data_IF_459428615051
#
_entry.id   IF_459428615051
#
_cell.length_a   1.000
_cell.length_b   1.000
_cell.length_c   1.000
_cell.angle_alpha   90.00
_cell.angle_beta   90.00
_cell.angle_gamma   90.00
#
_symmetry.space_group_name_H-M   'P 1'
#
loop_
_entity.id
_entity.type
_entity.pdbx_description
1 polymer ?
#
# COMPACT_ATOMS: atom_id res chain seq x y z
N UNK A 1 30.78 28.28 1.18
CA UNK A 1 29.49 28.36 0.66
C UNK A 1 29.37 28.48 -0.81
N UNK A 2 28.69 28.29 -1.26
CA UNK A 2 28.79 28.64 -3.13
C UNK A 2 27.47 29.78 -3.24
N UNK A 3 27.91 30.79 -3.19
CA UNK A 3 27.11 32.04 -3.72
C UNK A 3 26.71 31.95 -5.34
N UNK A 4 26.90 31.42 -6.07
CA UNK A 4 26.27 31.12 -7.31
C UNK A 4 25.28 29.95 -8.06
N UNK A 5 24.88 30.56 -9.16
CA UNK A 5 24.03 28.74 -9.77
C UNK A 5 25.04 28.22 -10.47
N UNK A 6 25.01 27.12 -9.93
CA UNK A 6 25.37 25.56 -10.86
C UNK A 6 24.50 25.67 -11.95
N UNK A 7 24.98 25.62 -13.51
CA UNK A 7 24.25 25.01 -14.64
C UNK A 7 24.97 24.34 -15.27
N UNK A 8 24.63 23.48 -16.08
CA UNK A 8 25.00 22.40 -17.12
C UNK A 8 25.07 22.98 -18.49
N UNK A 9 25.93 22.88 -19.82
CA UNK A 9 25.38 22.99 -20.93
C UNK A 9 25.74 21.84 -21.66
N UNK A 10 24.89 21.41 -22.62
CA UNK A 10 25.07 20.33 -23.18
C UNK A 10 24.71 18.79 -21.98
N UNK A 11 25.50 17.74 -22.55
CA UNK A 11 24.88 16.40 -21.79
C UNK A 11 24.90 16.80 -20.15
N UNK A 12 23.80 16.35 -19.07
CA UNK A 12 23.79 15.81 -18.11
C UNK A 12 25.05 16.06 -16.91
N UNK A 13 25.02 16.82 -16.51
CA UNK A 13 26.54 17.10 -15.27
C UNK A 13 26.37 17.03 -13.97
N UNK A 14 26.56 15.93 -12.87
CA UNK A 14 26.28 15.57 -11.70
C UNK A 14 27.27 16.88 -11.29
N UNK A 15 26.81 16.68 -10.01
CA UNK A 15 27.43 17.34 -8.82
C UNK A 15 27.94 16.36 -7.33
N UNK A 16 29.19 16.38 -7.37
CA UNK A 16 29.85 15.89 -5.84
C UNK A 16 29.73 16.75 -4.98
N UNK A 17 29.72 16.85 -3.56
CA UNK A 17 29.61 16.90 -2.46
C UNK A 17 30.97 16.30 -1.69
N UNK A 18 32.68 16.17 -1.55
CA UNK A 18 33.30 15.29 -0.91
C UNK A 18 33.85 16.59 0.25
N UNK A 19 34.57 15.53 1.31
CA UNK A 19 35.11 16.08 2.19
C UNK A 19 34.24 16.10 3.39
N UNK A 20 34.65 16.38 5.04
CA UNK A 20 33.94 16.86 6.06
C UNK A 20 33.31 17.63 6.19
N UNK A 21 33.67 18.92 5.20
CA UNK A 21 32.95 19.99 5.21
C UNK A 21 31.96 20.33 5.03
N UNK A 22 31.10 21.25 4.82
CA UNK A 22 29.65 21.85 4.77
C UNK A 22 29.94 22.53 2.91
N UNK A 23 28.70 22.08 2.23
CA UNK A 23 28.44 23.08 0.83
C UNK A 23 26.94 23.38 0.85
N UNK A 24 26.67 24.77 0.67
CA UNK A 24 25.58 25.51 0.49
C UNK A 24 25.44 26.04 -0.60
N UNK A 25 24.18 25.41 -1.19
CA UNK A 25 23.38 26.06 -2.08
C UNK A 25 22.30 27.33 -1.71
N UNK A 26 22.88 28.35 -1.75
CA UNK A 26 21.92 29.49 -1.06
C UNK A 26 21.66 30.45 -2.66
N UNK A 27 21.82 29.62 -3.63
CA UNK A 27 20.88 30.02 -5.02
C UNK A 27 20.01 28.80 -5.71
N UNK A 28 19.17 28.86 -6.90
CA UNK A 28 18.37 27.94 -7.32
C UNK A 28 19.44 27.64 -8.47
N UNK A 29 19.83 26.18 -8.23
CA UNK A 29 20.68 25.20 -9.46
C UNK A 29 19.97 25.07 -10.40
N UNK A 30 20.39 24.75 -11.73
CA UNK A 30 19.60 24.27 -13.17
C UNK A 30 20.48 23.11 -13.86
N UNK A 31 21.55 22.86 -13.09
CA UNK A 31 22.12 20.97 -13.43
C UNK A 31 21.52 20.35 -13.78
N UNK A 32 21.29 19.40 -14.74
CA UNK A 32 20.13 18.19 -14.95
C UNK A 32 20.39 16.91 -14.48
N UNK A 33 21.93 16.69 -14.19
CA UNK A 33 22.37 15.73 -13.89
C UNK A 33 22.84 14.98 -12.17
N UNK A 34 23.15 14.28 -11.24
CA UNK A 34 22.66 13.83 -10.01
C UNK A 34 23.45 15.20 -9.04
N UNK A 35 22.74 14.68 -7.91
CA UNK A 35 23.62 15.34 -6.64
C UNK A 35 23.99 14.19 -5.41
N UNK A 36 25.29 14.40 -5.77
CA UNK A 36 25.94 13.49 -4.81
C UNK A 36 26.17 13.98 -3.47
N UNK A 37 25.76 13.59 -2.53
CA UNK A 37 26.32 13.88 -1.33
C UNK A 37 26.85 12.98 -0.44
N UNK A 38 28.60 12.70 -0.99
CA UNK A 38 29.84 11.74 -0.66
C UNK A 38 29.77 11.74 1.26
N UNK A 39 30.04 12.87 1.58
CA UNK A 39 30.83 12.87 2.92
C UNK A 39 30.38 14.47 3.08
N UNK A 40 30.31 14.78 4.37
CA UNK A 40 29.86 15.92 5.32
C UNK A 40 28.58 16.37 5.00
N UNK A 41 28.38 18.05 4.77
CA UNK A 41 27.15 17.89 4.63
C UNK A 41 26.77 19.05 3.16
N UNK A 42 25.68 18.30 3.26
CA UNK A 42 25.57 19.75 1.94
C UNK A 42 23.36 20.27 2.78
N UNK A 43 23.70 21.74 2.74
CA UNK A 43 22.72 22.59 3.32
C UNK A 43 22.20 23.26 1.78
N UNK A 44 20.77 23.05 1.44
CA UNK A 44 20.02 23.88 1.11
C UNK A 44 19.24 25.12 1.54
N UNK A 45 19.10 26.20 0.74
CA UNK A 45 18.29 27.50 1.43
C UNK A 45 17.21 27.85 0.51
N UNK A 46 17.66 27.53 -0.84
CA UNK A 46 16.58 27.99 -2.14
C UNK A 46 16.38 26.54 -2.69
N UNK A 47 15.37 26.81 -3.53
CA UNK A 47 14.32 25.87 -4.32
C UNK A 47 15.22 25.39 -5.33
N UNK A 48 15.59 24.26 -5.56
CA UNK A 48 16.14 23.38 -6.42
C UNK A 48 15.74 22.77 -7.98
N UNK A 49 16.33 23.38 -9.13
CA UNK A 49 15.64 22.91 -10.18
C UNK A 49 16.02 21.88 -11.04
N UNK A 50 16.92 21.11 -10.16
CA UNK A 50 17.88 20.03 -10.39
C UNK A 50 16.73 18.43 -10.85
N UNK A 51 16.81 18.16 -11.44
CA UNK A 51 15.80 16.64 -11.58
C UNK A 51 16.64 15.53 -11.54
N UNK A 52 18.18 15.23 -11.65
CA UNK A 52 18.47 14.20 -11.43
C UNK A 52 18.48 14.01 -10.16
N UNK A 53 19.01 12.07 -9.77
CA UNK A 53 18.73 11.38 -8.51
C UNK A 53 19.74 12.32 -7.71
N UNK A 54 19.10 12.21 -6.21
CA UNK A 54 19.90 12.86 -5.15
C UNK A 54 20.45 11.73 -4.15
N UNK A 55 21.37 11.45 -4.33
CA UNK A 55 22.17 10.41 -3.33
C UNK A 55 23.07 11.02 -1.92
N UNK A 56 22.63 10.18 -1.06
CA UNK A 56 22.96 11.06 0.31
C UNK A 56 23.87 9.41 1.22
N UNK A 57 25.24 9.68 0.76
CA UNK A 57 25.99 8.63 1.25
C UNK A 57 26.00 8.46 2.86
N UNK A 58 26.16 7.02 3.36
CA UNK A 58 26.46 7.27 4.97
C UNK A 58 27.66 8.21 5.21
N UNK A 59 27.12 8.14 6.68
CA UNK A 59 27.75 9.48 7.25
C UNK A 59 27.68 11.08 6.73
N UNK A 60 27.08 11.20 5.66
CA UNK A 60 26.45 12.14 5.04
C UNK A 60 25.28 13.17 5.36
N UNK A 61 25.52 14.15 5.13
CA UNK A 61 23.95 14.99 5.51
C UNK A 61 23.66 15.87 4.41
N UNK A 62 22.03 15.86 3.92
CA UNK A 62 21.39 16.61 3.55
C UNK A 62 20.39 17.25 4.08
N UNK A 63 20.74 18.71 4.33
CA UNK A 63 19.75 19.30 5.37
C UNK A 63 19.16 20.50 3.94
N UNK A 64 18.05 20.60 4.13
CA UNK A 64 17.03 21.42 3.38
C UNK A 64 16.48 22.29 4.82
N UNK A 65 16.66 23.62 4.59
CA UNK A 65 16.31 24.83 5.71
C UNK A 65 15.92 25.92 4.93
N UNK A 66 15.17 26.80 5.36
CA UNK A 66 14.25 27.98 5.28
C UNK A 66 13.39 27.19 3.88
N UNK A 67 13.47 28.22 2.65
CA UNK A 67 13.17 27.87 1.54
C UNK A 67 13.82 26.49 0.30
N UNK A 68 14.73 26.28 1.31
CA UNK A 68 15.70 25.18 0.81
C UNK A 68 14.24 23.76 -0.26
N UNK A 69 14.37 23.87 -1.57
CA UNK A 69 13.23 22.49 -1.49
C UNK A 69 14.25 21.95 -2.97
N UNK A 70 13.86 20.70 -3.36
CA UNK A 70 14.51 19.83 -4.31
C UNK A 70 13.08 18.39 -4.63
N UNK A 71 11.77 19.37 -5.29
CA UNK A 71 10.62 18.92 -5.65
C UNK A 71 10.72 18.10 -6.94
N UNK A 72 12.16 18.77 -7.56
CA UNK A 72 12.10 18.00 -8.96
C UNK A 72 12.98 16.39 -9.17
N UNK A 73 13.62 16.40 -7.56
CA UNK A 73 14.76 15.52 -7.40
C UNK A 73 13.41 14.13 -7.46
N UNK A 74 14.38 13.23 -8.82
CA UNK A 74 13.54 11.70 -9.43
C UNK A 74 13.50 10.89 -8.35
N UNK A 75 14.17 11.36 -7.28
CA UNK A 75 14.46 10.34 -6.06
C UNK A 75 15.39 10.75 -5.34
N UNK A 76 15.58 10.16 -3.92
CA UNK A 76 16.56 10.58 -3.19
C UNK A 76 16.94 9.04 -2.41
N UNK A 77 17.64 8.99 -3.14
CA UNK A 77 18.52 7.76 -2.44
C UNK A 77 19.29 7.98 -0.87
N UNK A 78 18.59 7.82 0.13
CA UNK A 78 19.18 8.36 1.55
C UNK A 78 19.86 6.88 2.37
N UNK A 79 21.12 6.71 1.91
CA UNK A 79 21.95 6.41 3.38
C UNK A 79 22.67 6.81 4.17
N UNK A 80 22.46 8.30 4.22
CA UNK A 80 23.10 8.55 5.46
C UNK A 80 22.08 9.81 6.18
N UNK A 81 21.52 11.41 6.28
CA UNK A 81 20.90 11.87 7.05
C UNK A 81 20.39 12.15 5.93
N UNK A 82 18.55 12.64 5.35
CA UNK A 82 17.65 13.88 5.15
C UNK A 82 17.17 14.33 6.06
N UNK A 83 17.72 15.82 6.53
CA UNK A 83 17.27 16.46 7.38
C UNK A 83 16.26 17.81 7.13
N UNK A 84 14.80 17.57 7.34
CA UNK A 84 14.17 18.84 6.90
C UNK A 84 13.55 19.60 8.08
N UNK A 85 14.01 19.15 9.10
CA UNK A 85 13.47 19.68 10.34
C UNK A 85 13.16 21.55 10.07
N UNK A 86 14.24 22.36 9.99
CA UNK A 86 14.61 23.63 9.68
C UNK A 86 13.91 23.87 8.38
N UNK A 87 13.20 23.69 7.32
CA UNK A 87 12.51 23.83 6.11
C UNK A 87 11.60 24.79 6.75
N UNK A 88 10.99 26.10 6.06
CA UNK A 88 10.06 26.72 6.16
C UNK A 88 8.30 26.25 6.00
N UNK A 89 8.04 25.42 4.94
CA UNK A 89 7.00 24.81 4.48
C UNK A 89 7.41 22.87 4.51
N UNK A 90 6.28 22.36 4.02
CA UNK A 90 6.52 21.02 4.11
C UNK A 90 7.45 20.44 2.44
N UNK A 91 8.01 19.34 2.82
CA UNK A 91 8.78 19.37 1.41
C UNK A 91 7.81 18.22 0.59
N UNK A 92 8.30 18.40 -1.03
CA UNK A 92 8.02 17.90 -1.75
C UNK A 92 9.66 16.49 -2.31
N UNK A 93 9.20 15.63 -2.88
CA UNK A 93 10.24 14.73 -3.20
C UNK A 93 9.56 13.62 -4.35
N UNK A 94 10.04 13.36 -5.55
CA UNK A 94 9.38 12.45 -6.20
C UNK A 94 9.73 10.99 -5.79
N UNK A 95 10.40 10.31 -5.43
CA UNK A 95 10.34 8.84 -4.56
C UNK A 95 11.70 9.04 -3.22
N UNK A 96 11.45 8.04 -2.23
CA UNK A 96 12.63 8.36 -1.14
C UNK A 96 12.93 6.47 -1.34
N UNK A 97 14.31 6.21 -1.22
CA UNK A 97 14.09 4.92 -1.22
C UNK A 97 15.92 4.86 -0.12
N UNK A 98 16.52 3.85 0.37
CA UNK A 98 17.49 3.39 0.75
C UNK A 98 17.39 3.13 2.36
N UNK A 99 18.14 3.43 3.45
CA UNK A 99 18.27 3.18 4.89
C UNK A 99 18.28 4.23 5.99
N UNK A 100 18.65 4.93 5.91
CA UNK A 100 19.36 6.43 6.55
C UNK A 100 18.15 6.61 6.96
N UNK A 101 18.25 7.60 8.30
CA UNK A 101 16.87 8.09 8.59
C UNK A 101 16.69 9.73 7.76
N UNK A 102 15.30 9.96 8.17
CA UNK A 102 14.64 11.27 7.61
C UNK A 102 14.31 12.06 8.74
N UNK A 103 14.73 13.23 9.00
CA UNK A 103 14.22 14.32 10.06
C UNK A 103 13.17 14.98 9.47
N UNK A 104 11.94 15.40 10.26
CA UNK A 104 10.94 15.77 9.60
C UNK A 104 10.55 16.88 10.41
N UNK A 105 11.39 17.35 11.70
CA UNK A 105 10.62 18.08 12.48
C UNK A 105 9.21 18.06 12.54
N UNK A 106 9.08 19.74 11.92
CA UNK A 106 7.42 19.67 12.26
C UNK A 106 6.58 19.51 10.91
N UNK A 107 7.66 19.29 9.66
CA UNK A 107 7.05 19.26 8.60
C UNK A 107 6.45 18.55 7.95
N UNK A 108 5.46 18.26 7.02
CA UNK A 108 5.26 17.04 5.67
C UNK A 108 6.19 16.21 5.24
N UNK A 109 7.12 15.04 4.88
CA UNK A 109 7.28 14.86 3.79
C UNK A 109 6.18 14.25 2.69
N UNK A 110 6.50 14.82 1.21
CA UNK A 110 5.83 14.79 0.24
C UNK A 110 6.25 13.58 -0.45
N UNK A 111 5.72 12.43 -1.22
CA UNK A 111 6.16 11.97 -1.96
C UNK A 111 5.34 11.91 -3.11
N UNK A 112 5.80 12.55 -4.07
CA UNK A 112 4.74 13.02 -5.57
C UNK A 112 4.35 11.92 -6.18
N UNK A 113 5.47 10.66 -6.37
CA UNK A 113 5.29 9.79 -7.22
C UNK A 113 5.25 8.06 -6.57
N UNK A 114 6.09 8.21 -5.17
CA UNK A 114 6.00 7.17 -4.30
C UNK A 114 6.65 6.01 -4.72
N UNK A 115 7.38 5.79 -5.06
CA UNK A 115 7.47 4.48 -5.39
C UNK A 115 9.03 4.18 -5.29
N UNK A 116 8.96 3.01 -5.07
CA UNK A 116 10.71 2.40 -4.23
C UNK A 116 10.48 1.74 -2.80
N UNK A 117 11.22 1.73 -2.22
CA UNK A 117 11.12 0.97 -0.96
C UNK A 117 12.33 1.95 -0.19
N UNK A 118 11.52 1.87 1.47
CA UNK A 118 12.73 2.94 1.88
C UNK A 118 12.49 1.88 3.80
N UNK A 119 13.61 1.64 4.07
CA UNK A 119 14.16 0.66 5.05
C UNK A 119 14.38 1.41 6.40
N UNK A 120 14.84 2.65 6.00
CA UNK A 120 15.40 3.93 7.25
C UNK A 120 14.25 4.16 8.01
N UNK A 121 14.63 5.02 9.30
CA UNK A 121 13.30 5.31 10.12
C UNK A 121 13.28 7.22 9.77
N UNK A 122 11.79 7.56 9.67
CA UNK A 122 11.53 9.03 9.56
C UNK A 122 10.84 9.14 10.83
N UNK A 123 11.31 9.98 11.73
CA UNK A 123 11.23 10.65 12.94
C UNK A 123 10.62 12.31 12.87
N UNK A 124 9.89 12.64 13.93
CA UNK A 124 9.67 13.73 14.59
C UNK A 124 7.79 14.40 14.48
N UNK A 125 7.53 14.92 14.49
CA UNK A 125 5.86 15.73 14.78
C UNK A 125 5.05 16.03 13.55
N UNK A 126 5.91 16.12 12.41
CA UNK A 126 5.18 15.77 11.17
C UNK A 126 5.12 14.59 10.71
N UNK A 127 4.31 14.76 9.25
CA UNK A 127 3.93 13.67 8.66
C UNK A 127 4.32 12.97 7.25
N UNK A 128 3.95 12.30 6.95
CA UNK A 128 4.13 11.44 5.50
C UNK A 128 3.07 11.65 4.41
N UNK A 129 2.89 12.48 3.24
CA UNK A 129 1.97 12.14 2.79
C UNK A 129 2.24 11.38 1.17
N UNK A 130 1.92 10.23 1.14
CA UNK A 130 2.14 9.45 0.07
C UNK A 130 0.97 9.95 -1.46
N UNK A 131 1.90 10.31 -2.31
CA UNK A 131 0.84 10.74 -3.58
C UNK A 131 1.59 9.90 -4.86
N UNK A 132 0.79 10.07 -5.72
CA UNK A 132 0.70 9.58 -7.13
C UNK A 132 0.69 7.93 -7.08
N UNK A 133 0.83 7.45 -8.48
CA UNK A 133 0.30 5.85 -8.63
C UNK A 133 1.29 4.82 -8.27
N UNK A 134 2.34 5.41 -7.49
CA UNK A 134 3.55 4.29 -7.51
C UNK A 134 3.54 3.58 -6.12
N UNK A 135 3.73 2.33 -5.93
CA UNK A 135 4.28 1.87 -4.54
C UNK A 135 5.38 1.82 -3.48
N UNK A 136 5.08 2.49 -2.45
CA UNK A 136 6.08 2.86 -1.88
C UNK A 136 6.26 1.60 -0.37
N UNK A 137 6.98 1.25 -0.76
CA UNK A 137 7.76 -0.39 0.75
C UNK A 137 7.84 0.69 1.76
N UNK A 138 7.40 0.61 2.77
CA UNK A 138 8.08 0.89 4.03
C UNK A 138 7.84 -0.29 5.00
N UNK A 139 9.01 -0.73 5.18
CA UNK A 139 9.78 -1.64 6.24
C UNK A 139 10.14 -0.97 7.46
N UNK A 140 11.12 -0.31 7.86
CA UNK A 140 11.46 0.46 8.82
C UNK A 140 10.30 0.56 10.06
N UNK A 141 10.76 0.95 10.63
CA UNK A 141 9.74 1.10 12.25
C UNK A 141 9.50 2.61 12.52
N UNK A 142 8.83 3.33 12.04
CA UNK A 142 8.88 4.41 11.81
C UNK A 142 8.39 5.64 13.43
N UNK A 143 8.94 6.63 13.38
CA UNK A 143 8.49 6.99 15.03
C UNK A 143 8.36 8.40 14.70
N UNK A 144 7.86 9.01 13.50
CA UNK A 144 7.10 10.18 13.65
C UNK A 144 5.80 10.04 13.78
N UNK A 145 5.11 10.95 14.45
CA UNK A 145 3.62 11.03 15.00
C UNK A 145 2.65 12.20 14.70
N UNK A 146 3.33 13.16 13.49
CA UNK A 146 1.79 13.21 12.69
C UNK A 146 1.64 12.29 11.65
N UNK A 147 0.02 12.52 11.01
CA UNK A 147 -0.70 11.80 10.50
C UNK A 147 0.64 11.50 8.73
N UNK A 148 -0.16 10.23 8.29
CA UNK A 148 -0.09 9.31 7.20
C UNK A 148 -0.94 9.25 6.25
N UNK A 149 -0.63 10.51 5.77
CA UNK A 149 -2.06 10.49 4.09
C UNK A 149 -1.13 9.40 3.09
N UNK A 150 -2.30 8.34 2.76
CA UNK A 150 -2.27 8.18 1.27
C UNK A 150 -3.48 8.52 0.56
N UNK A 151 -2.86 9.59 -0.21
CA UNK A 151 -3.64 10.01 -1.25
C UNK A 151 -4.47 8.88 -2.56
N UNK A 152 -3.08 8.78 -3.27
CA UNK A 152 -3.27 7.90 -4.29
C UNK A 152 -2.43 6.58 -4.11
N UNK A 153 -1.85 5.44 -4.93
CA UNK A 153 -1.37 4.65 -5.66
C UNK A 153 -1.26 3.48 -3.95
N UNK A 154 -0.12 2.80 -3.82
CA UNK A 154 -0.10 2.09 -2.63
C UNK A 154 1.26 2.75 -1.69
N UNK A 155 0.38 2.35 -0.30
CA UNK A 155 1.41 2.40 0.43
C UNK A 155 1.72 0.53 1.06
N UNK A 156 2.58 -0.09 0.86
CA UNK A 156 2.99 -1.44 1.54
C UNK A 156 3.73 -1.50 2.80
N UNK A 157 3.08 -1.36 3.73
CA UNK A 157 3.72 -0.93 5.24
C UNK A 157 4.33 -3.10 5.60
N UNK A 158 5.34 -2.55 5.66
CA UNK A 158 6.06 -3.88 6.51
C UNK A 158 6.94 -3.65 7.56
N UNK A 159 6.77 -2.31 8.15
CA UNK A 159 7.57 -1.96 9.45
C UNK A 159 6.21 -1.27 10.04
N UNK A 160 6.43 -0.41 11.25
CA UNK A 160 5.52 -0.04 11.64
C UNK A 160 5.39 1.31 12.01
N UNK A 161 3.93 1.63 12.12
CA UNK A 161 3.77 3.17 12.08
C UNK A 161 2.27 3.12 13.47
N UNK A 162 2.63 3.08 14.67
CA UNK A 162 2.46 2.81 15.58
C UNK A 162 1.77 3.85 16.66
N UNK A 163 2.57 5.41 15.95
CA UNK A 163 2.24 6.34 16.74
C UNK A 163 1.08 7.38 15.51
N UNK A 164 1.41 6.86 14.44
CA UNK A 164 0.71 7.61 13.40
C UNK A 164 -0.85 7.30 13.18
N UNK A 165 -1.80 8.12 12.93
CA UNK A 165 -3.09 8.12 12.40
C UNK A 165 -2.68 8.13 10.78
N UNK A 166 -3.45 6.60 10.01
CA UNK A 166 -3.13 6.55 8.78
C UNK A 166 -4.23 6.55 8.29
N UNK A 167 -4.39 7.60 7.09
CA UNK A 167 -5.40 7.80 6.31
C UNK A 167 -5.79 7.71 5.14
N UNK A 168 -6.39 6.47 4.39
CA UNK A 168 -6.70 5.48 3.48
C UNK A 168 -7.21 6.88 2.65
N UNK A 169 -7.20 7.42 1.52
CA UNK A 169 -8.30 8.50 0.69
C UNK A 169 -8.59 7.44 -0.60
N UNK A 170 -7.63 7.69 -1.68
CA UNK A 170 -8.04 7.01 -3.11
C UNK A 170 -6.78 6.29 -3.66
N UNK A 171 -6.06 5.84 -2.84
CA UNK A 171 -5.30 4.92 -2.59
C UNK A 171 -5.31 3.77 -1.39
N UNK A 172 -3.95 3.19 -1.81
CA UNK A 172 -4.73 1.67 -0.86
C UNK A 172 -3.21 1.17 0.14
N UNK A 173 -4.10 0.77 1.35
CA UNK A 173 -2.81 0.45 2.02
C UNK A 173 -2.76 -1.26 2.17
N UNK A 174 -1.53 -1.61 1.92
CA UNK A 174 -1.20 -3.27 2.22
C UNK A 174 -0.13 -3.56 3.19
N UNK A 175 0.15 -4.44 2.76
CA UNK A 175 1.18 -5.14 3.74
C UNK A 175 1.26 -5.97 5.02
N UNK A 176 2.16 -6.63 5.46
CA UNK A 176 2.16 -7.25 6.70
C UNK A 176 2.80 -6.55 8.20
N UNK A 177 2.93 -5.08 7.93
CA UNK A 177 2.93 -5.03 9.33
C UNK A 177 2.25 -4.04 10.29
N UNK A 178 2.47 -3.23 11.27
CA UNK A 178 1.74 -2.77 11.98
C UNK A 178 1.40 -1.23 12.60
N UNK A 179 -0.02 -0.66 12.08
CA UNK A 179 -0.66 0.23 11.93
C UNK A 179 -1.12 0.87 13.61
N UNK A 180 -1.26 2.34 14.09
CA UNK A 180 -1.49 2.85 14.66
C UNK A 180 -2.93 2.82 14.32
N UNK A 181 -3.87 4.22 14.88
CA UNK A 181 -5.08 4.03 14.02
C UNK A 181 -4.85 4.40 12.66
N UNK A 182 -6.32 3.80 12.25
CA UNK A 182 -6.60 4.10 10.41
C UNK A 182 -7.75 4.12 10.46
N UNK A 183 -8.01 4.85 9.24
CA UNK A 183 -9.34 5.95 8.52
C UNK A 183 -9.03 5.49 7.13
N UNK A 184 -10.14 4.75 6.63
CA UNK A 184 -10.48 4.39 5.30
C UNK A 184 -11.77 5.07 4.60
N UNK A 185 -11.23 6.02 3.92
CA UNK A 185 -12.22 7.47 3.48
C UNK A 185 -12.90 6.76 2.14
N UNK A 186 -13.88 7.10 1.33
CA UNK A 186 -14.42 6.51 0.33
C UNK A 186 -13.71 6.19 -0.47
N UNK A 187 -13.74 5.42 -1.42
CA UNK A 187 -12.76 4.79 -2.52
C UNK A 187 -11.28 4.38 -2.33
N UNK A 188 -11.22 4.61 -0.61
CA UNK A 188 -9.89 3.69 -0.46
C UNK A 188 -9.84 2.33 -0.16
N UNK A 189 -8.89 2.04 0.05
CA UNK A 189 -8.25 0.60 -0.29
C UNK A 189 -7.63 0.24 1.50
N UNK A 190 -8.05 -0.75 1.76
CA UNK A 190 -7.22 -1.57 2.89
C UNK A 190 -7.01 -3.00 2.14
N UNK A 191 -5.98 -3.74 1.64
CA UNK A 191 -5.72 -5.06 1.69
C UNK A 191 -4.30 -5.73 2.27
N UNK A 192 -4.67 -6.54 2.95
CA UNK A 192 -3.87 -6.91 4.22
C UNK A 192 -2.86 -8.06 3.35
N UNK A 193 -1.26 -7.89 3.58
CA UNK A 193 -0.35 -8.80 3.34
C UNK A 193 -0.12 -8.51 2.13
N UNK A 194 1.10 -8.88 1.10
CA UNK A 194 1.70 -9.51 0.18
C UNK A 194 1.36 -10.77 -0.48
N UNK A 195 0.11 -10.94 -0.85
CA UNK A 195 -0.60 -12.11 -0.83
C UNK A 195 -0.97 -11.93 0.58
N UNK A 196 -1.80 -13.30 1.11
CA UNK A 196 -2.42 -13.82 2.49
C UNK A 196 -1.85 -13.54 3.21
N UNK A 197 -2.27 -12.61 4.00
CA UNK A 197 -1.05 -12.01 5.13
C UNK A 197 -1.79 -11.49 6.38
N UNK A 198 -1.54 -11.24 7.22
CA UNK A 198 -2.02 -10.28 8.14
C UNK A 198 -1.51 -8.71 8.53
N UNK A 199 -1.93 -7.48 8.34
CA UNK A 199 -2.21 -6.40 9.12
C UNK A 199 -2.94 -6.19 9.94
N UNK A 200 -1.71 -5.51 11.40
CA UNK A 200 -1.57 -5.33 12.35
C UNK A 200 -2.21 -3.64 12.61
N UNK A 201 -3.46 -3.43 13.86
CA UNK A 201 -3.44 -2.47 13.63
C UNK A 201 -3.58 -1.94 15.81
N UNK A 202 -2.82 -1.20 15.94
CA UNK A 202 -2.77 -1.31 17.89
C UNK A 202 -3.95 -0.03 17.77
N UNK A 203 -4.30 0.32 17.27
CA UNK A 203 -5.47 1.44 16.98
C UNK A 203 -6.94 1.25 16.54
N UNK A 204 -8.07 1.83 16.81
CA UNK A 204 -9.23 1.73 15.97
C UNK A 204 -9.19 1.80 14.57
N UNK A 205 -10.15 1.10 14.02
CA UNK A 205 -10.06 0.86 12.41
C UNK A 205 -11.03 1.12 12.43
N UNK A 206 -11.39 2.79 11.44
CA UNK A 206 -12.60 2.76 10.29
C UNK A 206 -12.96 3.04 8.99
N UNK A 207 -13.94 2.19 8.62
CA UNK A 207 -14.55 1.96 7.33
C UNK A 207 -15.33 3.30 7.04
N UNK A 208 -15.21 4.23 6.00
CA UNK A 208 -16.52 5.08 5.40
C UNK A 208 -17.42 4.32 4.68
N UNK A 209 -18.36 4.99 4.50
CA UNK A 209 -19.18 4.51 3.06
C UNK A 209 -18.43 4.81 1.67
N UNK A 210 -18.52 3.98 1.15
CA UNK A 210 -17.59 3.54 -0.02
C UNK A 210 -16.36 3.57 0.17
N UNK A 211 -15.30 3.12 0.98
CA UNK A 211 -14.36 2.53 1.36
C UNK A 211 -14.46 0.73 1.38
N UNK A 212 -13.11 0.31 1.00
CA UNK A 212 -13.23 -1.10 0.74
C UNK A 212 -12.10 -1.99 1.10
N UNK A 213 -12.72 -2.87 1.99
CA UNK A 213 -12.01 -3.99 2.63
C UNK A 213 -11.50 -5.09 1.74
N UNK A 214 -9.85 -5.09 1.07
CA UNK A 214 -10.14 -6.41 -0.23
C UNK A 214 -9.51 -7.63 0.46
N UNK A 215 -10.11 -8.75 0.45
CA UNK A 215 -9.42 -10.19 1.01
C UNK A 215 -8.99 -10.82 0.20
N UNK A 216 -7.96 -11.39 0.05
CA UNK A 216 -7.04 -12.68 -0.73
C UNK A 216 -8.11 -13.63 0.30
N UNK A 217 -8.35 -14.91 -0.35
CA UNK A 217 -8.79 -16.07 0.23
C UNK A 217 -8.33 -17.31 -0.57
N UNK A 218 -7.97 -18.69 -0.09
CA UNK A 218 -7.65 -19.71 -0.52
C UNK A 218 -8.70 -20.68 0.01
N UNK A 219 -8.65 -21.68 -0.52
CA UNK A 219 -9.07 -22.99 -0.36
C UNK A 219 -8.69 -23.91 0.56
N UNK A 220 -7.85 -23.49 1.43
CA UNK A 220 -7.32 -24.27 2.69
C UNK A 220 -7.87 -23.25 3.81
N UNK A 221 -8.55 -22.68 3.95
CA UNK A 221 -9.19 -21.90 4.67
C UNK A 221 -8.24 -20.63 5.41
N UNK A 222 -6.92 -20.07 4.79
CA UNK A 222 -6.43 -19.15 5.04
C UNK A 222 -7.28 -17.76 3.64
N UNK A 223 -6.83 -16.67 4.75
CA UNK A 223 -7.51 -15.67 4.72
C UNK A 223 -6.54 -14.22 4.77
N UNK A 224 -6.57 -13.20 4.19
CA UNK A 224 -5.99 -11.57 4.65
C UNK A 224 -6.97 -11.30 5.63
N UNK A 225 -6.54 -10.60 6.58
CA UNK A 225 -6.80 -10.30 7.85
C UNK A 225 -6.50 -9.04 8.46
N UNK A 226 -7.55 -8.33 9.19
CA UNK A 226 -6.70 -7.49 10.09
C UNK A 226 -6.76 -7.33 11.46
N UNK A 227 -5.91 -7.56 11.94
CA UNK A 227 -5.79 -7.98 13.33
C UNK A 227 -5.10 -7.02 13.96
N UNK A 228 -5.66 -7.36 15.85
CA UNK A 228 -4.96 -6.28 16.80
C UNK A 228 -5.90 -5.00 16.97
N UNK A 229 -6.80 -4.76 16.39
CA UNK A 229 -7.33 -3.10 15.78
C UNK A 229 -7.88 -3.13 17.71
N UNK A 230 -8.29 -2.36 18.28
CA UNK A 230 -8.65 -1.31 19.16
C UNK A 230 -10.05 -1.46 19.27
N UNK A 231 -10.59 -1.43 18.12
CA UNK A 231 -11.68 -1.28 17.60
C UNK A 231 -11.48 -1.17 16.31
N UNK A 232 -13.34 -1.85 16.00
CA UNK A 232 -13.83 -1.48 14.43
C UNK A 232 -15.17 -0.75 14.19
N UNK A 233 -14.84 -0.09 13.13
CA UNK A 233 -16.04 0.74 13.29
C UNK A 233 -16.59 0.51 11.05
N UNK A 234 -17.43 -0.26 11.22
CA UNK A 234 -17.44 -0.50 9.33
C UNK A 234 -19.03 -0.06 8.71
N UNK A 235 -18.75 0.80 7.70
CA UNK A 235 -19.30 1.18 6.94
C UNK A 235 -19.18 1.04 5.37
N UNK A 236 -18.08 0.45 5.04
CA UNK A 236 -17.13 0.45 3.35
C UNK A 236 -17.95 -1.22 2.83
N UNK A 237 -17.58 -1.51 1.79
CA UNK A 237 -17.74 -3.03 1.17
C UNK A 237 -16.53 -3.84 1.75
N UNK A 238 -16.71 -5.19 1.60
CA UNK A 238 -15.70 -6.07 1.32
C UNK A 238 -15.83 -6.75 -0.10
N UNK A 239 -14.21 -6.66 -0.54
CA UNK A 239 -14.42 -7.29 -1.94
C UNK A 239 -13.36 -8.47 -2.07
N UNK A 240 -13.74 -9.41 -2.31
CA UNK A 240 -12.80 -11.24 -2.19
C UNK A 240 -12.41 -11.33 -3.07
N UNK A 241 -11.21 -11.75 -2.98
CA UNK A 241 -10.33 -12.61 -4.23
C UNK A 241 -9.60 -13.53 -3.66
N UNK A 242 -10.92 -14.52 -4.47
CA UNK A 242 -10.24 -15.86 -3.99
C UNK A 242 -9.23 -16.33 -4.97
N UNK A 243 -8.10 -17.25 -4.53
CA UNK A 243 -6.64 -17.86 -4.99
C UNK A 243 -7.37 -18.91 -5.87
N UNK A 244 -7.47 -19.59 -7.22
CA UNK A 244 -7.91 -20.98 -7.24
C UNK A 244 -7.40 -21.89 -6.68
N UNK A 245 -7.96 -22.79 -6.45
CA UNK A 245 -8.10 -24.33 -5.90
C UNK A 245 -9.65 -24.50 -5.63
N UNK A 246 -9.37 -26.26 -4.94
CA UNK A 246 -10.50 -26.05 -4.72
C UNK A 246 -11.36 -26.22 -2.89
N UNK A 247 -12.44 -25.43 -3.53
CA UNK A 247 -13.32 -24.96 -2.39
C UNK A 247 -13.81 -26.11 -1.52
N UNK A 248 -14.20 -25.56 -0.09
CA UNK A 248 -15.41 -26.44 0.46
C UNK A 248 -16.51 -25.98 -0.08
N UNK A 249 -18.21 -26.36 -0.23
CA UNK A 249 -19.23 -25.85 -0.55
C UNK A 249 -19.33 -24.76 0.35
N UNK A 250 -18.42 -24.82 1.38
CA UNK A 250 -18.68 -24.01 2.31
C UNK A 250 -17.49 -23.81 3.41
N UNK A 251 -17.00 -22.75 3.30
CA UNK A 251 -15.38 -22.28 4.03
C UNK A 251 -15.75 -21.06 4.72
N UNK A 252 -15.34 -20.95 6.39
CA UNK A 252 -15.16 -19.44 7.17
C UNK A 252 -14.26 -19.19 7.18
N UNK A 253 -13.80 -17.59 7.16
CA UNK A 253 -12.45 -16.83 7.06
C UNK A 253 -12.97 -16.08 7.82
N UNK A 254 -12.14 -16.19 9.14
CA UNK A 254 -12.11 -14.45 10.26
C UNK A 254 -10.83 -13.82 9.22
N UNK A 255 -11.97 -12.72 8.73
CA UNK A 255 -10.72 -11.44 8.18
C UNK A 255 -11.09 -10.14 9.21
N UNK A 256 -11.30 -10.15 9.95
CA UNK A 256 -11.18 -9.09 11.21
C UNK A 256 -11.20 -9.33 12.40
N UNK A 257 -10.67 -8.85 13.17
CA UNK A 257 -10.55 -8.99 14.98
C UNK A 257 -10.17 -7.68 15.57
N UNK A 258 -11.16 -7.39 16.35
CA UNK A 258 -11.09 -5.76 17.41
C UNK A 258 -11.51 -6.84 18.67
N UNK A 259 -10.24 -5.63 19.43
CA UNK A 259 -10.18 -6.50 21.17
C UNK A 259 -11.58 -5.50 21.92
N UNK A 260 -11.73 -4.33 21.49
CA UNK A 260 -12.57 -3.74 21.84
C UNK A 260 -14.02 -3.52 21.22
N UNK A 261 -14.41 -4.49 20.70
CA UNK A 261 -15.43 -4.85 19.63
C UNK A 261 -15.43 -4.30 18.29
N UNK A 262 -16.85 -4.90 16.84
CA UNK A 262 -16.68 -4.69 15.91
C UNK A 262 -18.60 -3.78 15.79
N UNK A 263 -18.73 -2.55 15.40
CA UNK A 263 -19.20 -1.76 15.49
C UNK A 263 -19.95 -1.51 13.74
N UNK A 264 -21.21 -1.39 13.78
CA UNK A 264 -21.85 -1.07 12.08
C UNK A 264 -21.56 -2.58 11.29
N UNK A 265 -21.91 -2.40 10.09
CA UNK A 265 -22.11 -3.67 9.30
C UNK A 265 -21.24 -3.08 8.00
N UNK A 266 -20.12 -4.19 7.20
CA UNK A 266 -20.21 -3.81 5.64
C UNK A 266 -21.61 -3.44 4.69
N UNK A 267 -21.79 -3.01 3.62
CA UNK A 267 -23.10 -2.61 3.06
C UNK A 267 -22.94 -3.34 2.33
N UNK A 268 -21.95 -4.32 1.59
CA UNK A 268 -22.16 -5.39 0.94
C UNK A 268 -20.62 -6.01 0.94
N UNK A 269 -20.61 -7.73 0.07
CA UNK A 269 -19.61 -7.85 -0.47
C UNK A 269 -19.81 -8.92 -1.71
N UNK A 270 -18.74 -8.77 -2.20
CA UNK A 270 -18.23 -9.48 -3.57
C UNK A 270 -17.59 -10.53 -3.54
N UNK A 271 -17.39 -11.41 -4.57
CA UNK A 271 -15.99 -12.21 -5.32
C UNK A 271 -16.28 -12.44 -6.35
N UNK A 272 -14.86 -13.11 -6.72
CA UNK A 272 -14.75 -13.34 -8.20
C UNK A 272 -15.06 -14.47 -8.44
N UNK A 273 -15.51 -15.81 -7.67
CA UNK A 273 -16.59 -16.40 -8.30
C UNK A 273 -17.72 -16.74 -8.33
N UNK A 274 -17.77 -17.87 -9.40
CA UNK A 274 -18.86 -17.66 -9.94
C UNK A 274 -20.48 -18.11 -9.21
N UNK A 275 -19.83 -19.68 -8.66
CA UNK A 275 -20.78 -20.08 -7.75
C UNK A 275 -20.54 -20.57 -5.95
N UNK A 276 -20.00 -19.72 -5.49
CA UNK A 276 -19.79 -19.31 -4.17
C UNK A 276 -20.51 -18.45 -3.87
N UNK A 277 -21.40 -17.98 -2.98
CA UNK A 277 -21.71 -16.96 -2.41
C UNK A 277 -20.77 -16.30 -1.79
N UNK A 278 -20.28 -15.06 -1.36
CA UNK A 278 -19.88 -14.22 -0.15
C UNK A 278 -20.87 -13.84 0.55
N UNK A 279 -20.57 -13.97 1.99
CA UNK A 279 -21.77 -13.52 3.65
C UNK A 279 -20.56 -13.76 4.33
N UNK A 280 -21.27 -12.62 5.02
CA UNK A 280 -20.58 -11.92 6.45
C UNK A 280 -21.11 -12.33 7.55
N UNK A 281 -20.73 -12.42 8.58
CA UNK A 281 -20.83 -13.36 9.75
C UNK A 281 -20.69 -12.16 11.30
N UNK A 282 -20.94 -11.41 11.25
CA UNK A 282 -20.62 -10.24 12.69
C UNK A 282 -20.91 -10.96 13.71
N UNK A 283 -19.88 -10.79 14.95
CA UNK A 283 -19.67 -11.33 16.33
C UNK A 283 -19.39 -9.89 17.12
N UNK A 284 -19.69 -10.27 18.29
CA UNK A 284 -18.77 -9.13 19.38
C UNK A 284 -17.31 -8.43 18.65
N UNK A 285 -16.26 -9.59 18.12
CA UNK A 285 -14.84 -8.68 18.38
C UNK A 285 -14.53 -9.26 16.88
N UNK A 286 -14.93 -9.77 15.92
CA UNK A 286 -14.76 -10.15 14.70
C UNK A 286 -15.57 -10.17 13.84
N UNK A 287 -15.30 -10.52 12.32
CA UNK A 287 -16.29 -10.67 11.31
C UNK A 287 -15.51 -11.43 10.81
N UNK A 288 -16.20 -12.53 10.04
CA UNK A 288 -16.38 -14.21 9.30
C UNK A 288 -17.04 -13.82 8.07
N UNK A 289 -16.17 -14.06 6.93
CA UNK A 289 -16.62 -14.39 5.80
C UNK A 289 -16.51 -16.02 5.59
N UNK A 290 -17.85 -15.69 5.00
CA UNK A 290 -18.40 -17.17 4.27
C UNK A 290 -18.58 -17.63 3.37
N UNK A 291 -17.78 -18.31 2.74
CA UNK A 291 -17.86 -18.56 1.04
C UNK A 291 -18.61 -19.68 1.19
N UNK A 292 -19.98 -19.69 0.20
CA UNK A 292 -21.57 -20.84 -0.01
C UNK A 292 -21.73 -21.15 -1.36
N UNK A 293 -21.80 -22.24 -1.54
CA UNK A 293 -22.37 -22.78 -2.71
C UNK A 293 -23.95 -21.89 -2.66
N UNK A 294 -23.88 -21.23 -4.12
CA UNK A 294 -25.15 -20.83 -4.48
C UNK A 294 -26.26 -21.91 -4.86
N UNK A 295 -26.19 -22.75 -4.75
CA UNK A 295 -26.79 -23.67 -5.54
C UNK A 295 -27.03 -23.65 -7.25
N UNK A 296 -26.63 -22.45 -7.65
CA UNK A 296 -27.06 -21.75 -9.29
C UNK A 296 -26.77 -23.01 -10.10
N UNK A 297 -27.04 -23.28 -11.07
CA UNK A 297 -26.85 -24.42 -11.96
C UNK A 297 -25.76 -23.91 -12.65
N UNK A 298 -24.73 -25.15 -12.92
CA UNK A 298 -23.39 -24.76 -13.36
C UNK A 298 -23.78 -24.21 -14.99
N UNK A 299 -25.11 -24.49 -16.11
CA UNK A 299 -25.05 -24.06 -16.89
C UNK A 299 -25.81 -22.40 -16.84
N UNK A 300 -25.85 -21.40 -15.92
CA UNK A 300 -25.73 -20.33 -16.10
C UNK A 300 -24.74 -19.75 -16.83
N UNK A 301 -23.49 -20.05 -16.77
CA UNK A 301 -22.02 -19.90 -17.36
C UNK A 301 -21.69 -20.30 -18.35
N UNK A 302 -22.38 -21.69 -19.25
CA UNK A 302 -22.66 -21.95 -19.94
C UNK A 302 -22.27 -20.87 -21.53
N UNK A 303 -21.70 -21.37 -22.28
CA UNK A 303 -21.57 -20.42 -23.48
C UNK A 303 -22.33 -21.20 -24.58
N UNK A 304 -21.62 -22.48 -24.84
CA UNK A 304 -21.88 -23.33 -26.28
C UNK A 304 -22.84 -24.82 -25.44
N UNK A 305 -23.25 -25.09 -26.99
CA UNK A 305 -24.35 -26.24 -26.34
C UNK A 305 -23.53 -27.43 -25.87
N UNK A 306 -22.24 -27.62 -26.27
CA UNK A 306 -21.50 -28.70 -25.63
C UNK A 306 -21.38 -28.28 -24.32
N UNK A 307 -20.61 -27.28 -23.81
CA UNK A 307 -20.76 -26.67 -22.23
C UNK A 307 -21.96 -26.71 -21.63
N UNK A 308 -23.50 -26.33 -21.95
CA UNK A 308 -24.34 -27.11 -21.36
C UNK A 308 -24.71 -28.15 -21.17
N UNK A 309 -24.10 -29.11 -22.01
CA UNK A 309 -24.08 -30.70 -21.99
C UNK A 309 -23.63 -31.22 -20.73
N UNK A 310 -21.76 -30.44 -20.85
CA UNK A 310 -21.07 -30.68 -19.77
C UNK A 310 -21.84 -30.54 -18.18
N UNK A 311 -21.79 -29.18 -18.78
CA UNK A 311 -22.57 -28.52 -17.44
C UNK A 311 -23.87 -28.99 -16.33
N UNK A 312 -24.67 -29.54 -17.43
CA UNK A 312 -25.88 -30.40 -17.20
C UNK A 312 -25.39 -31.76 -16.37
N UNK A 313 -24.37 -33.02 -16.71
CA UNK A 313 -23.68 -33.82 -16.35
C UNK A 313 -23.25 -33.47 -15.15
N UNK A 314 -22.45 -32.34 -14.88
CA UNK A 314 -21.88 -32.10 -13.70
C UNK A 314 -22.68 -31.66 -12.58
N UNK A 315 -23.79 -30.87 -12.87
CA UNK A 315 -24.95 -30.31 -11.84
C UNK A 315 -25.87 -31.68 -11.33
N UNK A 316 -26.12 -32.28 -12.17
CA UNK A 316 -26.25 -34.00 -12.01
C UNK A 316 -25.86 -34.97 -11.24
N UNK A 317 -24.46 -34.22 -10.61
CA UNK A 317 -23.07 -35.20 -9.91
C UNK A 317 -22.82 -34.44 -8.81
N UNK A 318 -23.74 -33.60 -8.22
CA UNK A 318 -23.56 -32.95 -7.00
C UNK A 318 -22.13 -32.76 -5.89
N UNK A 319 -21.06 -33.73 -6.17
CA UNK A 319 -19.83 -34.30 -5.11
C UNK A 319 -18.86 -34.84 -6.19
N UNK A 320 -17.93 -34.73 -5.50
CA UNK A 320 -16.43 -35.83 -6.11
C UNK A 320 -15.34 -34.32 -6.37
N UNK A 321 -14.48 -34.60 -6.79
CA UNK A 321 -13.14 -33.50 -7.14
C UNK A 321 -13.62 -32.91 -7.86
N UNK A 322 -14.37 -33.21 -9.12
CA UNK A 322 -14.38 -32.56 -10.48
C UNK A 322 -15.74 -31.16 -9.98
N UNK A 323 -16.78 -31.99 -9.38
CA UNK A 323 -17.76 -30.63 -9.11
C UNK A 323 -17.48 -29.49 -7.71
N UNK A 324 -16.05 -30.00 -7.12
CA UNK A 324 -15.77 -28.94 -6.55
C UNK A 324 -14.85 -28.24 -7.49
N UNK A 325 -13.72 -28.26 -7.85
CA UNK A 325 -13.23 -28.08 -8.92
C UNK A 325 -14.02 -26.82 -9.60
N UNK A 326 -15.00 -27.12 -10.13
CA UNK A 326 -16.11 -26.13 -11.04
C UNK A 326 -16.68 -25.11 -9.87
N UNK A 327 -16.87 -25.35 -8.84
CA UNK A 327 -17.47 -25.02 -7.83
C UNK A 327 -16.85 -23.51 -7.33
N UNK A 328 -15.39 -23.67 -7.68
CA UNK A 328 -14.32 -22.88 -7.25
C UNK A 328 -13.84 -21.68 -8.57
N UNK A 329 -14.65 -21.91 -9.22
CA UNK A 329 -14.45 -21.11 -11.32
C UNK A 329 -14.80 -19.18 -10.71
N UNK A 330 -14.25 -18.76 -11.40
CA UNK A 330 -14.97 -17.53 -12.24
C UNK A 330 -16.01 -18.06 -13.62
N UNK A 331 -16.99 -17.27 -13.72
CA UNK A 331 -17.51 -17.43 -14.72
C UNK A 331 -16.62 -17.90 -15.93
N UNK A 332 -16.04 -16.93 -16.43
CA UNK A 332 -15.05 -17.34 -17.89
C UNK A 332 -14.09 -18.56 -17.43
N UNK A 333 -13.35 -18.65 -15.96
CA UNK A 333 -12.86 -20.05 -16.24
C UNK A 333 -13.52 -21.41 -15.82
N UNK A 334 -14.85 -21.50 -15.97
CA UNK A 334 -15.65 -22.33 -15.94
C UNK A 334 -16.08 -22.70 -17.38
N UNK A 335 -16.77 -21.78 -18.43
CA UNK A 335 -16.27 -22.04 -19.36
C UNK A 335 -15.53 -22.47 -20.21
N UNK A 336 -14.07 -22.42 -20.00
CA UNK A 336 -12.84 -22.84 -20.40
C UNK A 336 -12.69 -24.55 -19.74
N UNK A 337 -13.36 -24.42 -18.49
CA UNK A 337 -13.16 -26.29 -17.83
C UNK A 337 -14.34 -26.56 -18.91
N UNK A 338 -15.53 -26.35 -18.67
CA UNK A 338 -16.26 -26.81 -19.63
C UNK A 338 -16.05 -27.23 -21.39
N UNK A 339 -15.08 -26.77 -22.19
CA UNK A 339 -14.61 -26.91 -23.10
C UNK A 339 -13.64 -27.88 -22.82
N UNK A 340 -12.80 -27.72 -22.01
CA UNK A 340 -11.81 -29.05 -21.81
C UNK A 340 -12.39 -30.21 -21.64
N UNK A 341 -13.59 -30.35 -20.86
CA UNK A 341 -14.75 -31.57 -20.55
C UNK A 341 -15.30 -32.13 -21.75
N UNK A 342 -15.53 -31.62 -22.84
CA UNK A 342 -16.35 -31.64 -23.88
C UNK A 342 -15.84 -32.54 -24.87
N UNK A 343 -14.53 -32.34 -25.35
CA UNK A 343 -13.22 -33.00 -26.36
C UNK A 343 -13.40 -32.12 -26.95
#
# INVERSE_FOLDING_TARGET
SQVGVISDVGAPRSVEKTGAGGLIFSAANTYRGATNVLEGRLLVLAPQAYAGVTTIASGATLALRDLGAIEKSSNVINNGVFDIEGASSDITVQNLSGAGPVRLGGRTLILANGSGTYDGVITGTGGLTKQGSGTLRLTGNQTYVGATTISDGVLALNGELLRSVVTVNRGQLKGSGTTGSVVVNSGGVIAPGNSIGTLSSVGPIVFAPGAIYQVEVDATGASDKVAGALSATLNGQVQVIAAPGVYNANTDYTILTAAGGVSGTFSSVTSNLAYLAPTLVYQGNSVVLRLKNTNIPFQTYAGSLNQVSVATALNNTPSGALYNAILAQTATSAQVAYNALSG
#
